data_IF_057302766005
#
_entry.id   IF_057302766005
#
_cell.length_a   1.000
_cell.length_b   1.000
_cell.length_c   1.000
_cell.angle_alpha   90.00
_cell.angle_beta   90.00
_cell.angle_gamma   90.00
#
_symmetry.space_group_name_H-M   'P 1'
#
loop_
_entity.id
_entity.type
_entity.pdbx_description
1 polymer ?
#
# COMPACT_ATOMS: atom_id res chain seq x y z
N UNK A 1 -7.82 -10.63 2.73
CA UNK A 1 -7.36 -10.63 1.72
C UNK A 1 -7.79 -12.28 0.54
N UNK A 2 -7.34 -13.29 0.95
CA UNK A 2 -6.94 -14.80 0.20
C UNK A 2 -8.05 -15.05 -0.17
N UNK A 3 -9.49 -15.55 0.72
CA UNK A 3 -10.81 -15.79 0.84
C UNK A 3 -11.78 -14.80 -0.23
N UNK A 4 -11.57 -13.75 -0.01
CA UNK A 4 -12.03 -12.60 -1.03
C UNK A 4 -12.04 -12.50 -2.49
N UNK A 5 -10.40 -13.00 -2.59
CA UNK A 5 -9.76 -12.85 -4.01
C UNK A 5 -10.27 -14.49 -4.79
N UNK A 6 -10.57 -15.70 -3.98
CA UNK A 6 -11.60 -16.85 -4.21
C UNK A 6 -12.70 -16.70 -4.36
N UNK A 7 -13.36 -15.66 -3.70
CA UNK A 7 -14.93 -15.36 -3.84
C UNK A 7 -15.08 -13.94 -4.50
N UNK A 8 -14.18 -13.57 -5.45
CA UNK A 8 -14.24 -12.48 -6.32
C UNK A 8 -14.70 -11.23 -5.80
N UNK A 9 -14.54 -11.00 -4.69
CA UNK A 9 -14.89 -9.94 -4.26
C UNK A 9 -13.76 -8.57 -4.05
N UNK A 10 -12.54 -8.69 -4.52
CA UNK A 10 -11.69 -7.79 -4.71
C UNK A 10 -10.83 -8.18 -5.67
N UNK A 11 -11.06 -6.42 -6.90
CA UNK A 11 -9.80 -6.47 -7.39
C UNK A 11 -7.85 -7.20 -7.39
N UNK A 12 -7.74 -7.98 -8.06
CA UNK A 12 -6.37 -8.06 -8.79
C UNK A 12 -5.17 -7.13 -8.04
N UNK A 13 -5.41 -5.63 -8.28
CA UNK A 13 -5.20 -4.63 -8.09
C UNK A 13 -4.98 -4.67 -6.84
N UNK A 14 -5.30 -4.42 -5.85
CA UNK A 14 -5.99 -4.34 -4.95
C UNK A 14 -5.31 -5.20 -3.77
N UNK A 15 -5.33 -6.39 -4.35
CA UNK A 15 -4.18 -7.36 -3.51
C UNK A 15 -2.66 -7.02 -3.72
N UNK A 16 -1.88 -6.80 -4.86
CA UNK A 16 -1.02 -6.22 -5.32
C UNK A 16 -0.78 -4.77 -4.32
N UNK A 17 -1.68 -4.25 -4.52
CA UNK A 17 -1.39 -2.75 -3.64
C UNK A 17 -1.03 -2.92 -2.07
N UNK A 18 -2.34 -3.75 -1.63
CA UNK A 18 -1.72 -4.39 -0.03
C UNK A 18 -0.66 -4.28 0.20
N UNK A 19 0.64 -5.86 -0.76
CA UNK A 19 1.23 -6.52 -0.96
C UNK A 19 2.71 -5.47 -0.92
N UNK A 20 2.27 -4.35 -1.63
CA UNK A 20 3.38 -3.36 -1.18
C UNK A 20 3.50 -2.55 -0.33
N UNK A 21 2.16 -2.13 0.02
CA UNK A 21 2.18 -1.36 1.31
C UNK A 21 2.68 -1.95 2.39
N UNK A 22 2.33 -3.38 2.77
CA UNK A 22 2.79 -4.04 3.74
C UNK A 22 4.16 -4.92 3.58
N UNK A 23 4.67 -4.98 2.45
CA UNK A 23 6.40 -4.64 2.19
C UNK A 23 7.35 -3.45 2.64
N UNK A 24 6.42 -2.41 2.17
CA UNK A 24 7.26 -0.93 2.88
C UNK A 24 7.06 -1.06 4.01
N UNK A 25 5.88 -1.17 4.59
CA UNK A 25 6.06 -0.94 6.45
C UNK A 25 6.65 -2.04 6.80
N UNK A 26 7.14 -2.81 6.55
CA UNK A 26 7.73 -4.11 7.46
C UNK A 26 9.05 -3.26 7.10
N UNK A 27 9.52 -2.87 5.78
CA UNK A 27 11.04 -2.91 5.31
C UNK A 27 11.15 -1.79 6.21
N UNK A 28 10.72 -0.52 6.23
CA UNK A 28 10.73 0.53 6.54
C UNK A 28 10.85 0.34 8.80
N UNK A 29 10.56 -0.01 9.20
CA UNK A 29 10.62 -0.94 10.56
C UNK A 29 11.46 -1.47 10.72
N UNK A 30 12.50 -2.35 9.45
CA UNK A 30 13.47 -3.31 9.58
C UNK A 30 14.66 -2.47 9.73
N UNK A 31 14.66 -0.84 9.16
CA UNK A 31 15.98 -0.32 8.44
C UNK A 31 15.68 0.72 9.19
N UNK A 32 14.91 1.21 9.88
CA UNK A 32 14.18 2.15 10.91
C UNK A 32 13.50 2.05 11.97
N UNK A 33 13.70 1.38 12.96
CA UNK A 33 12.99 0.56 13.96
C UNK A 33 12.13 1.77 14.69
N UNK A 34 12.61 2.79 14.86
CA UNK A 34 12.38 3.98 16.27
C UNK A 34 11.96 5.31 15.08
N UNK A 35 11.52 5.12 13.41
CA UNK A 35 11.36 5.97 12.31
C UNK A 35 12.66 6.85 12.32
N UNK A 36 13.73 6.85 12.43
CA UNK A 36 14.51 7.68 11.54
C UNK A 36 14.39 7.44 10.30
N UNK A 37 14.78 9.22 10.08
CA UNK A 37 14.77 8.94 8.36
C UNK A 37 15.52 8.10 7.75
N UNK A 38 15.46 7.09 6.79
CA UNK A 38 16.51 6.40 6.25
C UNK A 38 17.66 6.94 5.58
N UNK A 39 18.48 6.65 5.88
CA UNK A 39 19.92 6.83 4.85
C UNK A 39 19.30 6.12 3.70
N UNK A 40 20.54 7.27 2.38
CA UNK A 40 20.23 6.68 0.90
C UNK A 40 21.10 5.57 0.75
N UNK A 41 21.40 4.32 1.05
CA UNK A 41 21.95 3.26 1.53
C UNK A 41 20.49 2.44 2.19
N UNK A 42 20.05 2.50 3.23
CA UNK A 42 18.92 1.96 3.60
C UNK A 42 17.37 2.42 2.68
N UNK A 43 17.24 3.13 1.98
CA UNK A 43 16.01 3.70 0.81
C UNK A 43 16.33 2.88 0.05
N UNK A 44 17.76 2.69 -0.85
CA UNK A 44 17.93 1.58 -1.87
C UNK A 44 17.27 0.09 -1.66
N UNK A 45 17.80 -0.61 -0.22
CA UNK A 45 17.49 -1.83 0.27
C UNK A 45 15.97 -1.80 0.10
N UNK A 46 15.23 -0.52 0.66
CA UNK A 46 14.05 -0.94 1.16
C UNK A 46 12.43 -0.43 -0.48
N UNK A 47 13.71 -0.14 -1.78
CA UNK A 47 12.99 -0.01 -2.99
C UNK A 47 13.38 -1.01 -3.50
N UNK A 48 14.57 -2.23 -3.35
CA UNK A 48 14.87 -3.12 -4.27
C UNK A 48 13.92 -4.38 -3.47
N UNK A 49 13.70 -4.57 -2.13
CA UNK A 49 12.79 -5.51 -1.21
C UNK A 49 11.44 -5.38 -2.02
N UNK A 50 10.60 -3.96 -1.83
CA UNK A 50 9.65 -3.85 -2.54
C UNK A 50 9.47 -4.35 -3.78
N UNK A 51 10.72 -4.29 -4.92
CA UNK A 51 10.35 -4.79 -5.96
C UNK A 51 10.56 -3.21 -6.85
N UNK A 52 10.63 -2.30 -6.57
CA UNK A 52 11.08 -1.14 -7.48
C UNK A 52 12.66 -0.58 -7.35
N UNK A 53 12.87 -0.25 -8.64
CA UNK A 53 14.53 0.43 -9.35
C UNK A 53 14.88 1.33 -8.26
N UNK A 54 14.20 2.32 -7.40
CA UNK A 54 14.55 3.19 -6.20
C UNK A 54 13.46 3.55 -5.96
N UNK A 55 14.11 4.74 -4.67
CA UNK A 55 13.25 5.50 -4.12
C UNK A 55 12.35 6.32 -4.58
N UNK A 56 12.38 7.03 -5.59
CA UNK A 56 11.33 7.67 -5.84
C UNK A 56 10.31 7.13 -7.05
N UNK A 57 10.86 5.79 -7.32
CA UNK A 57 9.99 4.81 -7.88
C UNK A 57 8.51 4.04 -7.02
N UNK A 58 9.32 3.68 -5.74
CA UNK A 58 8.90 3.41 -4.72
C UNK A 58 7.92 4.01 -4.19
N UNK A 59 8.04 5.77 -4.01
CA UNK A 59 7.16 6.86 -3.31
C UNK A 59 6.34 6.83 -4.04
N UNK A 60 6.17 6.87 -5.82
CA UNK A 60 5.14 6.67 -7.17
C UNK A 60 4.35 5.33 -6.53
N UNK A 61 4.98 4.91 -6.56
CA UNK A 61 4.30 3.09 -6.04
C UNK A 61 3.81 3.30 -5.24
N UNK A 62 3.99 3.79 -3.69
CA UNK A 62 2.80 3.80 -2.69
C UNK A 62 2.03 4.79 -2.82
N UNK A 63 2.18 6.03 -3.15
CA UNK A 63 1.23 6.72 -3.90
C UNK A 63 0.13 5.89 -4.81
N UNK A 64 0.23 5.65 -5.90
CA UNK A 64 -0.78 4.69 -6.96
C UNK A 64 -1.49 3.75 -5.67
N UNK A 65 -0.20 3.16 -5.21
CA UNK A 65 -1.19 1.86 -4.06
C UNK A 65 -1.93 2.32 -2.95
N UNK A 66 -2.27 3.33 -2.53
CA UNK A 66 -2.65 3.98 -1.62
C UNK A 66 -4.19 4.39 -2.20
N UNK A 67 -4.16 4.90 -3.88
CA UNK A 67 -4.81 5.37 -4.22
C UNK A 67 -5.53 4.02 -4.52
N UNK A 68 -5.43 3.50 -5.33
CA UNK A 68 -6.36 1.89 -5.70
C UNK A 68 -6.94 1.56 -4.51
N UNK A 69 -6.14 1.19 -3.42
CA UNK A 69 -7.04 0.57 -1.99
C UNK A 69 -8.40 1.76 -1.72
N UNK A 70 -8.20 3.25 -1.72
CA UNK A 70 -9.03 4.26 -1.56
C UNK A 70 -10.12 4.24 -2.62
N UNK A 71 -9.86 3.74 -4.10
CA UNK A 71 -11.08 3.67 -5.10
C UNK A 71 -12.29 2.90 -4.66
N UNK A 72 -11.27 1.45 -4.00
CA UNK A 72 -11.61 0.57 -4.09
C UNK A 72 -12.92 0.43 -2.67
N UNK A 73 -12.01 0.84 -1.57
CA UNK A 73 -13.16 1.24 -0.13
C UNK A 73 -14.54 2.63 -0.92
N UNK A 74 -14.07 3.59 -1.62
CA UNK A 74 -15.43 4.18 -2.09
C UNK A 74 -16.19 3.31 -2.95
N UNK A 75 -15.78 2.69 -3.75
CA UNK A 75 -16.49 1.57 -4.87
C UNK A 75 -17.38 0.46 -3.53
N UNK A 76 -17.37 0.11 -2.19
CA UNK A 76 -18.18 -0.60 -1.74
C UNK A 76 -18.70 0.10 -0.26
N UNK A 77 -18.16 1.04 -0.03
CA UNK A 77 -18.86 1.65 1.18
C UNK A 77 -20.17 1.85 0.70
N UNK A 78 -21.14 1.74 1.41
CA UNK A 78 -22.98 2.56 1.55
C UNK A 78 -22.66 3.74 1.12
N UNK A 79 -23.40 4.52 0.47
CA UNK A 79 -23.92 5.79 0.17
C UNK A 79 -24.09 6.34 1.77
N UNK A 80 -23.34 6.68 2.46
CA UNK A 80 -23.87 7.81 3.65
C UNK A 80 -25.19 8.31 3.27
N UNK A 81 -26.46 7.71 4.18
CA UNK A 81 -27.08 8.16 4.12
C UNK A 81 -27.61 9.06 5.06
N UNK A 82 -27.16 9.81 4.66
CA UNK A 82 -27.98 11.73 5.32
C UNK A 82 -28.90 12.02 6.00
N UNK A 83 -28.88 11.85 7.42
CA UNK A 83 -30.24 11.83 8.38
C UNK A 83 -30.68 12.73 8.43
N UNK A 84 -30.55 13.18 7.62
CA UNK A 84 -31.59 14.77 7.52
C UNK A 84 -32.24 14.82 8.97
N UNK A 85 -32.47 15.99 9.37
CA UNK A 85 -32.43 16.11 10.75
C UNK A 85 -34.30 16.30 10.77
#
# INVERSE_FOLDING_TARGET
>A
LGCMKAAGLVPPEVIDAHGLLARMLVMLRLTAPDGEPPTAAARQLVASQCGEPGWPQLLAAHDAARQEIANWWASIRPAEQETKP
#
